data_IF_717698788148
#
_entry.id   IF_717698788148
#
_cell.length_a   1.000
_cell.length_b   1.000
_cell.length_c   1.000
_cell.angle_alpha   90.00
_cell.angle_beta   90.00
_cell.angle_gamma   90.00
#
_symmetry.space_group_name_H-M   'P 1'
#
loop_
_entity.id
_entity.type
_entity.pdbx_description
1 polymer ?
#
# COMPACT_ATOMS: atom_id res chain seq x y z
N UNK A 1 5.24 -3.87 -16.99
CA UNK A 1 5.33 -3.62 -15.22
C UNK A 1 4.66 -2.44 -14.80
N UNK A 2 3.78 -2.11 -14.67
CA UNK A 2 2.64 -1.35 -13.89
C UNK A 2 2.52 -1.04 -12.49
N UNK A 3 2.57 -0.13 -11.60
CA UNK A 3 2.59 -0.25 -10.38
C UNK A 3 1.02 1.07 -10.28
N UNK A 4 0.54 1.35 -11.64
CA UNK A 4 -0.64 2.20 -11.90
C UNK A 4 -2.22 1.56 -11.59
N UNK A 5 -2.34 0.62 -10.50
CA UNK A 5 -3.70 0.72 -9.74
C UNK A 5 -3.90 1.54 -9.14
N UNK A 6 -4.57 2.23 -9.30
CA UNK A 6 -5.37 3.73 -8.40
C UNK A 6 -5.52 2.89 -6.79
N UNK A 7 -5.75 1.92 -6.38
CA UNK A 7 -6.32 1.05 -5.39
C UNK A 7 -4.61 0.74 -4.79
N UNK A 8 -3.47 0.62 -5.23
CA UNK A 8 -2.09 0.22 -4.91
C UNK A 8 -2.02 2.09 -4.11
N UNK A 9 -2.49 2.89 -4.37
CA UNK A 9 -1.74 4.17 -4.22
C UNK A 9 -3.09 4.79 -2.65
N UNK A 10 -4.14 4.08 -2.87
CA UNK A 10 -4.92 4.18 -1.82
C UNK A 10 -4.91 3.62 -0.70
N UNK A 11 -4.18 1.97 -0.34
CA UNK A 11 -3.43 1.05 0.44
C UNK A 11 -2.55 2.05 0.89
N UNK A 12 -1.48 2.37 -0.08
CA UNK A 12 -0.23 3.21 0.50
C UNK A 12 -0.07 4.30 1.21
N UNK A 13 -2.03 5.15 0.75
CA UNK A 13 -1.14 6.50 1.72
C UNK A 13 -2.33 6.09 2.74
N UNK A 14 -3.55 5.52 3.13
CA UNK A 14 -3.71 4.80 4.07
C UNK A 14 -3.51 3.99 5.03
N UNK A 15 -2.23 3.37 4.93
CA UNK A 15 -0.83 2.95 5.32
C UNK A 15 0.07 3.46 6.03
N UNK A 16 0.26 5.05 5.52
CA UNK A 16 0.88 5.95 5.92
C UNK A 16 0.46 6.77 6.60
N UNK A 17 -0.88 6.71 6.94
CA UNK A 17 -1.60 7.36 7.63
C UNK A 17 -2.11 6.38 9.02
N UNK A 18 -1.18 5.45 9.34
CA UNK A 18 -0.89 4.43 10.22
C UNK A 18 -2.36 3.49 10.25
N UNK A 19 -3.31 3.41 9.35
CA UNK A 19 -4.23 2.73 9.54
C UNK A 19 -3.85 1.14 9.67
N UNK A 20 -4.52 0.34 10.44
CA UNK A 20 -4.56 -1.11 10.40
C UNK A 20 -5.06 -1.90 8.91
N UNK A 21 -4.98 -2.72 8.44
CA UNK A 21 -5.59 -3.55 7.28
C UNK A 21 -6.74 -3.66 7.15
N UNK A 22 -7.99 -3.95 8.00
CA UNK A 22 -9.11 -3.29 8.41
C UNK A 22 -9.89 -2.15 8.07
N UNK A 23 -8.76 -1.25 8.43
CA UNK A 23 -9.34 -0.05 8.30
C UNK A 23 -9.47 0.53 6.90
N UNK A 24 -7.90 -0.20 6.20
CA UNK A 24 -7.90 0.42 4.89
C UNK A 24 -8.99 -0.61 4.07
N UNK A 25 -9.44 -1.63 4.15
CA UNK A 25 -10.04 -2.53 3.80
C UNK A 25 -12.06 -1.77 4.29
N UNK A 26 -11.79 -1.31 5.04
CA UNK A 26 -13.34 -0.58 5.34
C UNK A 26 -13.36 1.04 4.45
N UNK A 27 -12.15 1.85 4.31
CA UNK A 27 -11.77 2.77 3.67
C UNK A 27 -12.39 2.75 1.88
N UNK A 28 -11.57 1.73 1.65
CA UNK A 28 -11.58 1.53 0.16
C UNK A 28 -12.87 0.38 -0.11
N UNK A 29 -13.46 -0.29 0.21
CA UNK A 29 -14.72 -0.98 0.66
C UNK A 29 -14.58 -2.65 -0.18
N UNK A 30 -13.88 -2.86 0.33
CA UNK A 30 -13.14 -4.41 -0.04
C UNK A 30 -12.79 -5.08 1.22
N UNK A 31 -12.51 -6.19 0.41
CA UNK A 31 -11.92 -7.15 1.78
C UNK A 31 -10.26 -6.92 2.54
N UNK A 32 -10.32 -7.58 3.42
CA UNK A 32 -8.81 -7.40 4.26
C UNK A 32 -8.03 -8.28 3.16
N UNK A 33 -8.32 -9.53 3.14
CA UNK A 33 -7.49 -10.35 2.16
C UNK A 33 -7.30 -9.67 1.13
N UNK A 34 -7.53 -9.03 0.09
CA UNK A 34 -7.53 -8.03 -0.87
C UNK A 34 -6.03 -7.10 -0.31
N UNK A 35 -6.17 -6.57 0.63
CA UNK A 35 -4.98 -5.28 1.46
C UNK A 35 -4.47 -5.90 1.44
N UNK A 36 -4.37 -7.21 1.98
CA UNK A 36 -2.80 -8.28 2.00
C UNK A 36 -2.30 -8.60 0.92
N UNK A 37 -3.24 -8.95 0.16
CA UNK A 37 -2.60 -9.89 -1.53
C UNK A 37 -1.72 -8.54 -2.14
N UNK A 38 -2.58 -7.05 -1.65
CA UNK A 38 -1.91 -6.23 -2.39
C UNK A 38 -0.73 -5.34 -1.87
N UNK A 39 -0.39 -5.74 -0.55
CA UNK A 39 0.63 -5.21 0.38
C UNK A 39 1.62 -6.36 -0.29
N UNK A 40 1.11 -7.37 0.00
CA UNK A 40 2.61 -8.59 -0.48
C UNK A 40 3.08 -8.70 -1.77
N UNK A 41 1.97 -8.01 -2.45
CA UNK A 41 2.85 -8.08 -4.46
C UNK A 41 3.54 -6.73 -3.80
N UNK A 42 3.09 -5.75 -3.07
CA UNK A 42 4.09 -4.54 -3.38
C UNK A 42 5.33 -4.61 -2.46
N UNK A 43 5.26 -5.41 -1.19
CA UNK A 43 6.82 -6.25 -0.80
C UNK A 43 7.73 -6.43 -1.64
N UNK A 44 7.26 -7.09 -2.53
CA UNK A 44 7.79 -8.52 -3.83
C UNK A 44 8.36 -7.26 -4.56
N UNK A 45 7.37 -6.49 -5.18
CA UNK A 45 8.29 -5.34 -6.00
C UNK A 45 8.61 -4.38 -5.58
N UNK A 46 8.64 -3.63 -4.65
CA UNK A 46 9.46 -2.81 -4.07
C UNK A 46 11.00 -3.54 -3.03
N UNK A 47 11.33 -4.65 -3.40
CA UNK A 47 12.23 -5.62 -2.38
C UNK A 47 12.26 -4.76 -0.99
N UNK A 48 11.43 -5.08 0.00
CA UNK A 48 10.98 -4.09 1.34
C UNK A 48 10.29 -5.08 1.99
N UNK A 49 10.57 -5.39 3.35
CA UNK A 49 9.99 -6.46 3.95
C UNK A 49 8.74 -5.63 5.65
N UNK A 50 8.98 -4.52 5.38
CA UNK A 50 8.29 -3.70 6.95
C UNK A 50 7.72 -2.30 6.09
N UNK A 51 6.42 -2.51 6.99
CA UNK A 51 5.35 -1.68 6.67
C UNK A 51 5.89 -0.38 6.27
N UNK A 52 7.08 0.15 7.60
CA UNK A 52 7.59 1.57 7.31
C UNK A 52 8.19 1.61 6.43
N UNK A 53 9.07 0.68 5.48
CA UNK A 53 9.95 0.51 4.25
C UNK A 53 9.18 0.93 3.18
N UNK A 54 8.07 0.00 3.19
CA UNK A 54 6.95 0.04 2.13
C UNK A 54 6.47 1.44 1.78
N UNK A 55 6.52 2.71 2.57
CA UNK A 55 5.80 3.87 2.79
C UNK A 55 7.24 4.74 2.17
N UNK A 56 8.04 4.55 3.27
CA UNK A 56 9.63 4.94 2.80
C UNK A 56 9.97 5.17 1.59
N UNK A 57 10.03 3.77 0.87
CA UNK A 57 10.16 3.57 -0.82
C UNK A 57 9.22 3.70 -1.61
N UNK A 58 7.85 4.06 -1.17
CA UNK A 58 6.42 4.64 -2.24
C UNK A 58 7.01 6.09 -1.90
N UNK A 59 7.16 6.57 -1.32
CA UNK A 59 7.62 8.22 -1.14
C UNK A 59 8.77 8.72 -1.64
N UNK A 60 10.17 7.82 -1.86
CA UNK A 60 11.19 8.12 -2.50
C UNK A 60 10.82 7.52 -4.29
N UNK A 61 9.54 6.58 -4.55
CA UNK A 61 9.41 6.53 -6.35
C UNK A 61 8.52 7.44 -6.34
N UNK A 62 7.71 8.27 -5.33
CA UNK A 62 7.32 9.08 -6.14
C UNK A 62 5.62 8.60 -6.47
N UNK A 63 5.14 7.40 -5.14
CA UNK A 63 4.45 6.67 -5.56
C UNK A 63 2.77 7.20 -4.50
N UNK A 64 3.00 8.03 -3.71
CA UNK A 64 2.62 9.01 -2.68
C UNK A 64 2.22 10.07 -3.48
N UNK A 65 1.03 10.90 -3.75
CA UNK A 65 1.15 12.43 -4.20
C UNK A 65 0.81 12.86 -3.01
N UNK A 66 1.50 14.11 -2.53
CA UNK A 66 1.04 14.94 -1.70
C UNK A 66 -0.16 15.31 -1.63
#
# INVERSE_FOLDING_TARGET
MAFRTPYVRGVLHLQALGLTNQQIAQQLFTGQNTVKWHLKNLTLKLGVHTRLRIVHQAQRLHLLQP
#
